data_IF_111612787180
#
_entry.id   IF_111612787180
#
_cell.length_a   1.000
_cell.length_b   1.000
_cell.length_c   1.000
_cell.angle_alpha   90.00
_cell.angle_beta   90.00
_cell.angle_gamma   90.00
#
_symmetry.space_group_name_H-M   'P 1'
#
loop_
_entity.id
_entity.type
_entity.pdbx_description
1 polymer ?
#
# COMPACT_ATOMS: atom_id res chain seq x y z
N UNK A 1 11.80 4.57 -7.99
CA UNK A 1 12.65 5.00 -6.97
C UNK A 1 13.87 6.07 -7.36
N UNK A 2 13.58 7.38 -7.19
CA UNK A 2 14.12 8.57 -7.78
C UNK A 2 15.33 8.49 -7.15
N UNK A 3 15.65 8.53 -5.94
CA UNK A 3 16.47 8.73 -5.59
C UNK A 3 17.22 7.35 -4.54
N UNK A 4 18.89 7.28 -3.89
CA UNK A 4 18.50 6.42 -2.58
C UNK A 4 20.08 6.78 -2.34
N UNK A 5 20.07 6.52 -1.04
CA UNK A 5 21.66 6.54 -0.43
C UNK A 5 22.29 4.83 0.18
N UNK A 6 22.95 4.41 0.01
CA UNK A 6 23.20 2.72 0.35
C UNK A 6 24.72 3.10 1.50
N UNK A 7 24.67 2.20 2.16
CA UNK A 7 25.84 2.33 3.27
C UNK A 7 26.19 0.72 3.40
N UNK A 8 27.29 0.22 3.59
CA UNK A 8 27.66 -0.88 4.20
C UNK A 8 26.93 -2.33 2.92
N UNK A 9 26.42 -2.15 1.82
CA UNK A 9 25.75 -2.88 0.97
C UNK A 9 24.06 -2.62 1.41
N UNK A 10 23.32 -1.62 2.18
CA UNK A 10 22.37 -1.89 2.53
C UNK A 10 21.58 -0.31 1.69
N UNK A 11 20.23 -0.59 1.35
CA UNK A 11 19.84 0.82 1.28
C UNK A 11 19.10 1.46 2.54
N UNK A 12 19.84 2.77 3.20
CA UNK A 12 19.09 3.08 4.02
C UNK A 12 18.53 4.28 3.99
N UNK A 13 18.08 5.17 2.61
CA UNK A 13 17.29 5.62 2.40
C UNK A 13 16.44 5.76 0.99
N UNK A 14 15.58 6.08 0.83
CA UNK A 14 15.13 6.44 -0.67
C UNK A 14 13.57 7.17 -0.74
N UNK A 15 13.90 7.57 -1.83
CA UNK A 15 12.90 8.73 -2.43
C UNK A 15 12.09 7.72 -3.42
N UNK A 16 11.47 7.86 -3.38
CA UNK A 16 10.15 6.97 -4.22
C UNK A 16 8.78 8.31 -4.76
N UNK A 17 8.34 8.58 -6.14
CA UNK A 17 7.21 8.97 -6.47
C UNK A 17 6.53 8.29 -7.61
N UNK A 18 5.32 9.04 -7.73
CA UNK A 18 4.84 8.25 -8.48
C UNK A 18 3.47 9.46 -9.07
N UNK A 19 3.03 9.36 -10.49
CA UNK A 19 2.36 10.63 -10.46
C UNK A 19 2.56 11.97 -9.37
N UNK A 20 3.60 12.94 -8.94
CA UNK A 20 3.92 13.60 -8.46
C UNK A 20 3.72 13.61 -6.99
N UNK A 21 3.41 12.48 -6.26
CA UNK A 21 3.32 12.04 -4.95
C UNK A 21 4.86 11.44 -4.74
N UNK A 22 5.43 11.74 -3.44
CA UNK A 22 6.47 11.51 -2.84
C UNK A 22 6.27 10.95 -1.40
N UNK A 23 7.02 9.94 -1.26
CA UNK A 23 7.59 9.08 0.37
C UNK A 23 9.01 8.85 0.20
N UNK A 24 9.04 9.33 1.31
CA UNK A 24 10.69 8.94 1.84
C UNK A 24 10.63 7.90 2.72
N UNK A 25 11.85 6.78 2.50
CA UNK A 25 11.29 5.89 3.49
C UNK A 25 13.46 5.65 3.93
N UNK A 26 13.43 6.12 5.61
CA UNK A 26 14.26 6.03 5.74
C UNK A 26 14.69 5.00 7.25
N UNK A 27 15.99 4.26 6.97
CA UNK A 27 16.00 2.99 8.31
C UNK A 27 16.18 3.92 9.54
N UNK A 28 15.59 2.92 10.48
CA UNK A 28 16.02 3.66 11.54
C UNK A 28 17.28 3.43 12.24
N UNK A 29 17.64 4.54 12.70
CA UNK A 29 19.12 4.88 13.63
C UNK A 29 18.92 4.16 15.05
N UNK A 30 19.77 3.27 15.42
CA UNK A 30 19.58 2.37 15.84
C UNK A 30 20.47 3.60 17.54
N UNK A 31 21.60 4.12 16.99
CA UNK A 31 22.90 4.97 18.10
C UNK A 31 23.18 6.30 16.79
N UNK A 32 23.20 7.17 18.17
CA UNK A 32 23.77 8.65 17.40
C UNK A 32 22.58 9.63 17.86
N UNK A 33 22.51 10.72 17.51
CA UNK A 33 21.80 11.84 17.60
C UNK A 33 20.51 11.39 16.91
N UNK A 34 20.67 11.04 16.06
CA UNK A 34 18.91 10.60 15.45
C UNK A 34 18.49 9.43 15.65
N UNK A 35 18.93 8.65 16.37
CA UNK A 35 18.41 7.05 17.17
C UNK A 35 17.22 7.59 17.89
N UNK A 36 16.23 6.58 17.07
CA UNK A 36 14.04 6.08 17.21
C UNK A 36 14.51 5.42 17.93
N UNK A 37 13.51 4.78 18.70
CA UNK A 37 13.23 3.41 19.24
C UNK A 37 11.83 3.61 19.08
N UNK A 38 11.13 2.69 18.41
CA UNK A 38 9.63 2.42 18.62
C UNK A 38 8.86 2.02 19.41
N UNK A 39 8.31 2.15 19.76
CA UNK A 39 7.18 1.71 21.37
C UNK A 39 6.33 1.50 20.82
N UNK A 40 6.00 -0.46 20.70
CA UNK A 40 4.52 -0.46 20.25
C UNK A 40 4.64 -1.12 18.76
N UNK A 41 4.09 -1.85 18.19
CA UNK A 41 3.72 -2.07 17.16
C UNK A 41 4.22 -1.13 15.66
N UNK A 42 4.90 -1.54 14.71
CA UNK A 42 5.04 -0.61 13.57
C UNK A 42 4.26 -0.81 12.70
N UNK A 43 3.38 0.46 11.99
CA UNK A 43 2.64 1.10 11.76
C UNK A 43 1.32 1.05 11.79
N UNK A 44 1.24 0.99 13.53
CA UNK A 44 -0.08 0.50 14.49
C UNK A 44 -0.35 2.35 14.46
N UNK A 45 -1.75 2.22 14.00
CA UNK A 45 -2.49 3.72 13.77
C UNK A 45 -2.02 4.49 12.36
N UNK A 46 -1.38 3.71 11.73
CA UNK A 46 -1.41 4.86 10.63
C UNK A 46 -2.15 3.89 9.43
N UNK A 47 -2.38 4.81 8.06
CA UNK A 47 -2.94 4.07 7.16
C UNK A 47 -2.10 4.82 5.79
N UNK A 48 -1.76 4.61 4.75
CA UNK A 48 -1.17 5.57 4.21
C UNK A 48 -2.37 5.35 3.02
N UNK A 49 -3.24 6.23 2.58
CA UNK A 49 -3.76 6.32 0.64
C UNK A 49 -3.85 6.94 0.01
N UNK A 50 -3.39 6.09 -1.26
CA UNK A 50 -3.46 6.39 -2.35
C UNK A 50 -4.21 6.73 -3.60
N UNK A 51 -5.23 7.98 -3.92
CA UNK A 51 -5.97 7.74 -4.81
C UNK A 51 -4.78 7.48 -6.20
N UNK A 52 -5.42 6.61 -7.30
CA UNK A 52 -4.94 6.18 -8.46
C UNK A 52 -5.68 5.86 -9.05
N UNK A 53 -5.53 5.44 -10.42
CA UNK A 53 -7.02 5.17 -11.64
C UNK A 53 -7.77 4.25 -11.76
N UNK A 54 -7.19 2.78 -11.51
CA UNK A 54 -7.71 1.82 -10.96
C UNK A 54 -7.08 1.18 -10.04
N UNK A 55 -8.18 1.12 -8.71
CA UNK A 55 -7.71 0.34 -7.51
C UNK A 55 -7.87 -1.09 -7.75
N UNK A 56 -8.66 -1.79 -9.07
CA UNK A 56 -8.42 -2.92 -9.08
C UNK A 56 -7.50 -3.93 -9.68
N UNK A 57 -6.73 -3.05 -10.61
CA UNK A 57 -5.37 -3.08 -11.39
C UNK A 57 -4.52 -3.39 -10.84
N UNK A 58 -4.57 -2.60 -9.33
CA UNK A 58 -3.67 -2.68 -8.37
C UNK A 58 -3.67 -4.06 -7.67
N UNK A 59 -4.97 -4.53 -7.18
CA UNK A 59 -5.63 -5.44 -6.68
C UNK A 59 -4.93 -6.90 -7.08
N UNK A 60 -5.47 -6.64 -8.67
CA UNK A 60 -4.94 -8.23 -9.84
C UNK A 60 -3.29 -7.82 -9.64
N UNK A 61 -2.67 -7.19 -9.65
CA UNK A 61 -0.95 -7.02 -9.71
C UNK A 61 -0.31 -6.94 -8.43
N UNK A 62 -1.38 -7.05 -7.32
CA UNK A 62 -0.45 -7.24 -5.98
C UNK A 62 -1.05 -8.91 -5.87
N UNK A 63 -1.65 -9.55 -5.84
CA UNK A 63 -2.04 -11.10 -6.27
C UNK A 63 -1.02 -11.57 -7.17
N UNK A 64 -0.85 -10.97 -8.54
CA UNK A 64 0.29 -11.30 -9.69
C UNK A 64 1.55 -11.94 -8.99
N UNK A 65 2.01 -10.88 -8.04
CA UNK A 65 3.17 -10.63 -7.27
C UNK A 65 3.05 -11.54 -5.78
N UNK A 66 2.08 -12.26 -5.56
CA UNK A 66 2.44 -13.17 -4.48
C UNK A 66 1.97 -12.48 -3.15
N UNK A 67 1.54 -10.70 -3.25
CA UNK A 67 0.83 -10.40 -2.09
C UNK A 67 -0.52 -11.03 -1.52
N UNK A 68 -1.22 -10.71 0.21
CA UNK A 68 -1.91 -11.16 0.48
C UNK A 68 -2.83 -9.51 0.14
N UNK A 69 -3.70 -9.21 -0.86
CA UNK A 69 -4.54 -7.92 -0.60
C UNK A 69 -5.90 -8.18 -0.29
N UNK A 70 -6.51 -7.04 0.54
CA UNK A 70 -7.72 -7.84 1.16
C UNK A 70 -8.72 -7.60 -0.73
N UNK A 71 -9.88 -8.57 -0.55
CA UNK A 71 -10.36 -8.12 -1.57
C UNK A 71 -11.27 -6.99 -1.79
N UNK A 72 -11.25 -6.12 -2.98
CA UNK A 72 -11.86 -4.69 -3.05
C UNK A 72 -13.21 -3.84 -2.54
N UNK A 73 -13.50 -3.30 -2.05
CA UNK A 73 -14.74 -3.26 -1.65
C UNK A 73 -14.92 -1.52 -1.87
N UNK A 74 -16.26 -1.42 -1.95
CA UNK A 74 -16.57 0.35 -2.53
C UNK A 74 -16.69 0.81 -0.79
N UNK A 75 -16.33 1.94 -0.46
CA UNK A 75 -16.54 2.76 0.30
C UNK A 75 -16.29 4.59 -0.04
N UNK A 76 -17.26 5.22 0.17
CA UNK A 76 -17.12 6.60 -0.02
C UNK A 76 -17.33 7.05 -1.39
N UNK A 77 -17.80 6.23 -2.21
CA UNK A 77 -17.53 5.84 -3.63
C UNK A 77 -16.50 5.84 -4.61
N UNK A 78 -15.54 5.22 -3.84
CA UNK A 78 -14.33 4.41 -4.06
C UNK A 78 -14.19 2.87 -4.52
N UNK A 79 -14.05 2.13 -5.31
CA UNK A 79 -12.84 1.05 -4.90
C UNK A 79 -11.65 1.16 -4.02
N UNK A 80 -11.54 0.27 -2.81
CA UNK A 80 -10.85 0.26 -1.87
C UNK A 80 -9.48 -1.28 -2.11
N UNK A 81 -8.84 -1.02 -2.55
CA UNK A 81 -8.00 -2.13 -2.35
C UNK A 81 -6.60 -1.76 -1.33
N UNK A 82 -6.64 -3.18 -0.26
CA UNK A 82 -6.08 -2.36 1.17
C UNK A 82 -4.63 -3.80 0.90
N UNK A 83 -3.58 -3.15 1.32
CA UNK A 83 -2.43 -4.35 1.45
C UNK A 83 -1.71 -4.04 2.70
N UNK A 84 -0.98 -4.84 3.34
CA UNK A 84 0.05 -4.40 4.28
C UNK A 84 1.66 -4.31 3.28
N UNK A 85 2.45 -3.18 4.22
CA UNK A 85 3.72 -3.50 3.50
C UNK A 85 4.46 -4.24 4.62
N UNK A 86 5.70 -5.14 4.45
CA UNK A 86 6.25 -5.35 5.17
C UNK A 86 6.77 -5.33 6.39
N UNK A 87 6.87 -4.24 6.62
CA UNK A 87 6.87 -3.63 8.08
C UNK A 87 5.66 -3.60 9.19
N UNK A 88 3.89 -3.58 8.28
CA UNK A 88 2.92 -3.96 9.31
C UNK A 88 2.47 -2.49 8.46
N UNK A 89 2.39 -1.79 7.44
CA UNK A 89 2.10 -0.64 7.83
C UNK A 89 0.68 -0.38 6.37
N UNK A 90 -0.14 -0.26 6.65
CA UNK A 90 -1.55 -0.14 5.97
C UNK A 90 -1.30 0.51 4.49
N UNK A 91 -1.68 0.25 3.63
CA UNK A 91 -1.86 1.15 2.54
C UNK A 91 -3.19 0.70 1.71
N UNK A 92 -3.62 1.63 1.67
CA UNK A 92 -5.04 1.88 0.64
C UNK A 92 -5.13 2.53 -0.87
N UNK A 93 -5.15 1.62 -1.11
CA UNK A 93 -5.70 2.50 -2.98
C UNK A 93 -6.98 2.25 -3.80
N UNK A 94 -7.29 3.58 -3.75
CA UNK A 94 -8.59 3.87 -4.14
C UNK A 94 -8.58 5.00 -5.51
N UNK A 95 -10.05 4.03 -6.12
CA UNK A 95 -10.25 5.03 -7.50
C UNK A 95 -11.78 5.29 -7.47
N UNK A 96 -12.19 6.14 -7.91
CA UNK A 96 -13.51 6.86 -8.15
C UNK A 96 -14.32 5.65 -8.77
N UNK A 97 -15.23 5.43 -8.74
CA UNK A 97 -16.57 4.56 -8.67
C UNK A 97 -18.31 4.44 -8.57
N UNK A 98 -19.49 4.26 -9.75
CA UNK A 98 -20.13 4.98 -9.30
C UNK A 98 -21.33 3.62 -8.91
N UNK A 99 -20.16 2.59 -8.72
CA UNK A 99 -21.09 1.05 -7.78
C UNK A 99 -21.36 1.25 -6.63
N UNK A 100 -22.57 0.78 -6.16
CA UNK A 100 -23.32 0.72 -4.76
C UNK A 100 -21.90 0.70 -3.63
N UNK A 101 -22.29 1.67 -2.50
CA UNK A 101 -21.54 1.52 -1.12
C UNK A 101 -21.68 -0.27 -0.64
N UNK A 102 -20.63 -0.78 -0.12
CA UNK A 102 -20.44 -1.78 0.83
C UNK A 102 -20.42 -2.79 -0.42
N UNK A 103 -20.10 -2.89 -1.62
CA UNK A 103 -20.30 -3.88 -3.27
C UNK A 103 -18.73 -4.20 -2.62
N UNK A 104 -18.91 -5.79 -2.99
CA UNK A 104 -17.25 -6.30 -3.15
C UNK A 104 -17.05 -6.71 -4.16
N UNK A 105 -16.14 -6.53 -4.81
CA UNK A 105 -15.66 -6.89 -5.93
C UNK A 105 -16.15 -8.17 -6.45
N UNK A 106 -15.92 -9.65 -5.55
CA UNK A 106 -16.86 -10.82 -5.90
C UNK A 106 -18.20 -11.20 -6.23
N UNK A 107 -19.33 -9.95 -5.50
CA UNK A 107 -20.41 -10.03 -5.89
C UNK A 107 -21.22 -9.10 -7.40
N UNK A 108 -19.65 -8.40 -8.39
CA UNK A 108 -20.01 -8.15 -9.44
C UNK A 108 -19.56 -9.23 -10.52
N UNK A 109 -17.82 -9.72 -10.13
CA UNK A 109 -17.30 -10.34 -10.88
C UNK A 109 -17.64 -11.87 -10.90
N UNK A 110 -18.45 -12.54 -9.61
CA UNK A 110 -18.82 -13.46 -9.54
C UNK A 110 -17.77 -14.31 -8.88
N UNK A 111 -18.10 -16.25 -8.64
CA UNK A 111 -17.22 -16.67 -8.53
C UNK A 111 -16.18 -16.91 -9.59
N UNK A 112 -14.80 -16.66 -9.67
CA UNK A 112 -13.90 -17.20 -10.75
C UNK A 112 -14.37 -18.40 -11.18
N UNK A 113 -15.31 -18.92 -12.27
CA UNK A 113 -15.09 -20.06 -12.39
C UNK A 113 -13.77 -20.31 -13.42
N UNK A 114 -12.89 -20.97 -12.66
CA UNK A 114 -11.36 -21.30 -13.50
C UNK A 114 -12.27 -22.69 -14.79
N UNK A 115 -11.70 -22.36 -16.07
CA UNK A 115 -12.31 -23.12 -16.64
C UNK A 115 -11.77 -24.58 -16.56
#
# INVERSE_FOLDING_TARGET
>A
MKNSWVHEGKLRWCWLEVGGAVVMLQEFAREGLDSWQLEGKVGEGVSLVFICVDALVVYRRALARGLEPTEPEVGNSMWVTSVSDPDGYGLEFESVTDVAEDTKLSQIEGPILTP
#
